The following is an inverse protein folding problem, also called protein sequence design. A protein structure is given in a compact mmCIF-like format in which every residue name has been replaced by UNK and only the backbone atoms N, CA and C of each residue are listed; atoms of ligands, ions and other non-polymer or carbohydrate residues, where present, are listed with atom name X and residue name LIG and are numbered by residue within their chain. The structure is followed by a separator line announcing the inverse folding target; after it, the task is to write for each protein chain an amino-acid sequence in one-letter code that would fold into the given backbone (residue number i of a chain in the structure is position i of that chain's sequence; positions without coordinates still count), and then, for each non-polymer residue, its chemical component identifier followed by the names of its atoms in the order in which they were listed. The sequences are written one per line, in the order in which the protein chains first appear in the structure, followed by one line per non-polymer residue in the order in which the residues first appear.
data_IF_393569123821
#
_entry.id   IF_393569123821
#
_cell.length_a   1.000
_cell.length_b   1.000
_cell.length_c   1.000
_cell.angle_alpha   90.00
_cell.angle_beta   90.00
_cell.angle_gamma   90.00
#
_symmetry.space_group_name_H-M   'P 1'
#
loop_
_entity.id
_entity.type
_entity.pdbx_description
1 polymer ?
#
# COMPACT_ATOMS: atom_id res chain seq x y z
N UNK A 1 -6.90 26.28 -6.25
CA UNK A 1 -6.78 25.25 -5.46
C UNK A 1 -6.90 23.77 -5.83
N UNK A 2 -5.78 23.41 -6.85
CA UNK A 2 -5.94 22.23 -7.34
C UNK A 2 -5.59 21.19 -6.03
N UNK A 3 -6.49 20.07 -6.57
CA UNK A 3 -6.82 18.88 -5.30
C UNK A 3 -5.78 18.72 -5.05
N UNK A 4 -4.94 17.82 -4.14
CA UNK A 4 -4.07 17.04 -4.32
C UNK A 4 -4.59 15.02 -4.59
N UNK A 5 -3.99 14.96 -5.67
CA UNK A 5 -4.76 13.77 -6.04
C UNK A 5 -4.26 12.20 -5.36
N UNK A 6 -3.97 12.35 -4.07
CA UNK A 6 -2.98 11.37 -3.91
C UNK A 6 -3.61 10.85 -2.56
N UNK A 7 -4.94 10.53 -2.54
CA UNK A 7 -5.97 9.84 -1.92
C UNK A 7 -7.31 9.47 -2.55
N UNK A 8 -6.82 8.56 -3.65
CA UNK A 8 -7.87 8.05 -3.93
C UNK A 8 -8.12 6.07 -3.20
N UNK A 9 -9.00 6.30 -2.06
CA UNK A 9 -9.02 5.42 -1.40
C UNK A 9 -10.10 5.68 -0.78
N UNK A 10 -11.47 6.04 -1.41
CA UNK A 10 -12.84 6.01 -1.12
C UNK A 10 -13.32 5.23 -2.10
N UNK A 11 -14.06 4.40 -1.72
CA UNK A 11 -14.67 3.48 -2.39
C UNK A 11 -15.85 3.54 -3.37
N UNK A 12 -16.38 5.09 -2.81
CA UNK A 12 -17.45 6.16 -3.67
C UNK A 12 -16.69 6.59 -4.88
N UNK A 13 -15.19 7.39 -4.65
CA UNK A 13 -14.59 8.30 -5.58
C UNK A 13 -14.24 7.02 -7.18
N UNK A 14 -14.20 5.70 -6.83
CA UNK A 14 -13.50 4.37 -7.83
C UNK A 14 -15.04 4.83 -8.73
N UNK A 15 -16.10 4.45 -8.03
CA UNK A 15 -17.42 3.66 -8.71
C UNK A 15 -17.53 4.87 -9.86
N UNK A 16 -17.43 5.95 -9.98
CA UNK A 16 -17.63 7.08 -10.41
C UNK A 16 -16.73 7.48 -11.98
N UNK A 17 -15.72 6.53 -11.53
CA UNK A 17 -15.00 6.56 -13.05
C UNK A 17 -14.92 6.13 -14.24
N UNK A 18 -15.67 6.52 -15.42
CA UNK A 18 -15.83 5.71 -16.53
C UNK A 18 -14.52 5.10 -16.99
N UNK A 19 -13.35 6.05 -16.75
CA UNK A 19 -12.12 5.72 -17.27
C UNK A 19 -11.67 4.16 -15.89
N UNK A 20 -12.15 3.51 -15.41
CA UNK A 20 -10.92 2.80 -14.61
C UNK A 20 -11.20 1.25 -15.27
N UNK A 21 -9.93 1.00 -15.19
CA UNK A 21 -9.72 -0.74 -15.79
C UNK A 21 -10.83 -1.31 -15.47
N UNK A 22 -11.46 -2.52 -15.95
CA UNK A 22 -12.58 -3.17 -15.38
C UNK A 22 -12.06 -4.16 -14.22
N UNK A 23 -10.46 -4.45 -14.09
CA UNK A 23 -10.26 -5.29 -13.07
C UNK A 23 -10.43 -4.37 -11.80
N UNK A 24 -10.67 -2.90 -11.98
CA UNK A 24 -10.50 -2.28 -10.17
C UNK A 24 -11.89 -1.95 -9.84
N UNK A 25 -12.73 -1.89 -11.25
CA UNK A 25 -14.67 -2.11 -10.99
C UNK A 25 -14.21 -3.12 -10.36
N UNK A 26 -14.40 -4.66 -10.56
CA UNK A 26 -14.38 -5.78 -10.30
C UNK A 26 -14.15 -6.09 -8.97
N UNK A 27 -13.08 -5.94 -8.96
CA UNK A 27 -12.01 -6.18 -7.07
C UNK A 27 -11.84 -5.41 -6.38
N UNK A 28 -12.20 -4.08 -6.70
CA UNK A 28 -11.98 -3.20 -5.50
C UNK A 28 -12.61 -2.90 -4.25
N UNK A 29 -13.58 -3.46 -4.26
CA UNK A 29 -14.57 -3.75 -3.21
C UNK A 29 -14.17 -5.26 -2.72
N UNK A 30 -13.38 -6.26 -2.98
CA UNK A 30 -13.02 -7.35 -2.54
C UNK A 30 -11.52 -7.27 -1.87
N UNK A 31 -10.80 -6.28 -2.57
CA UNK A 31 -9.47 -6.04 -1.80
C UNK A 31 -9.72 -5.19 -0.58
N UNK A 32 -10.49 -3.73 -0.65
CA UNK A 32 -10.79 -3.13 0.55
C UNK A 32 -11.71 -3.66 1.47
N UNK A 33 -12.53 -4.87 1.58
CA UNK A 33 -13.00 -5.34 2.72
C UNK A 33 -11.96 -7.28 2.97
N UNK A 34 -10.83 -7.31 2.67
CA UNK A 34 -10.55 -8.64 2.25
C UNK A 34 -9.91 -9.01 3.44
N UNK A 35 -9.94 -8.48 5.04
CA UNK A 35 -10.17 -8.38 5.95
C UNK A 35 -11.41 -9.26 6.60
N UNK A 36 -12.25 -8.90 6.85
CA UNK A 36 -13.68 -9.37 6.48
C UNK A 36 -13.44 -11.26 6.25
N UNK A 37 -12.95 -11.24 5.44
CA UNK A 37 -12.98 -12.90 4.89
C UNK A 37 -11.92 -13.06 4.43
N UNK A 38 -10.45 -13.23 4.95
CA UNK A 38 -9.31 -13.25 4.52
C UNK A 38 -8.90 -15.02 3.62
N UNK A 39 -9.04 -15.07 2.62
CA UNK A 39 -8.46 -15.98 1.62
C UNK A 39 -7.00 -15.93 1.30
N UNK A 40 -5.65 -16.37 1.49
CA UNK A 40 -4.56 -15.42 0.56
C UNK A 40 -4.87 -16.33 -0.85
N UNK A 41 -4.86 -17.42 -0.71
CA UNK A 41 -5.15 -18.09 -2.56
C UNK A 41 -5.79 -16.69 -3.23
N UNK A 42 -6.62 -16.37 -2.75
CA UNK A 42 -6.98 -15.07 -3.81
C UNK A 42 -6.00 -14.04 -4.17
N UNK A 43 -4.55 -13.84 -3.63
CA UNK A 43 -3.49 -12.97 -3.85
C UNK A 43 -2.59 -13.43 -5.17
N UNK A 44 -2.34 -14.40 -5.30
CA UNK A 44 -1.99 -15.19 -7.10
C UNK A 44 -2.88 -15.06 -8.06
N UNK A 45 -4.32 -15.37 -7.73
CA UNK A 45 -5.32 -15.21 -8.60
C UNK A 45 -5.72 -13.94 -9.27
N UNK A 46 -6.15 -12.73 -8.18
CA UNK A 46 -5.94 -11.46 -8.24
C UNK A 46 -4.52 -10.71 -9.25
N UNK A 47 -3.48 -11.29 -8.88
CA UNK A 47 -2.11 -10.92 -9.46
C UNK A 47 -2.45 -10.78 -10.76
N UNK A 48 -2.60 -12.66 -11.05
CA UNK A 48 -2.61 -13.09 -12.51
C UNK A 48 -3.89 -12.56 -13.20
N UNK A 49 -4.96 -11.87 -13.22
CA UNK A 49 -5.86 -11.12 -13.70
C UNK A 49 -5.24 -9.68 -13.80
N UNK A 50 -4.73 -9.43 -13.03
CA UNK A 50 -4.08 -7.59 -12.67
C UNK A 50 -2.88 -7.29 -13.75
N UNK A 51 -2.45 -8.59 -14.15
CA UNK A 51 -1.10 -8.66 -14.83
C UNK A 51 -1.72 -8.86 -16.20
N UNK A 52 -2.92 -8.98 -16.42
CA UNK A 52 -3.39 -9.09 -18.45
C UNK A 52 -2.89 -7.71 -18.96
N UNK A 53 -2.72 -7.34 -19.92
CA UNK A 53 -2.00 -6.51 -21.23
C UNK A 53 -3.43 -5.22 -20.74
N UNK A 54 -4.88 -5.57 -21.19
CA UNK A 54 -5.65 -4.97 -21.31
C UNK A 54 -5.74 -4.03 -19.45
N UNK A 55 -5.06 -4.33 -18.06
CA UNK A 55 -5.45 -4.28 -16.83
C UNK A 55 -4.24 -3.10 -16.60
N UNK A 56 -3.07 -3.88 -16.75
CA UNK A 56 -1.40 -3.23 -16.28
C UNK A 56 -0.82 -2.26 -17.25
N UNK A 57 -1.80 -2.30 -18.20
CA UNK A 57 -0.80 -1.36 -19.12
C UNK A 57 -1.98 -0.15 -19.65
N UNK A 58 -3.82 -0.17 -18.97
CA UNK A 58 -4.59 0.77 -18.64
C UNK A 58 -4.06 2.00 -18.98
N UNK A 59 -4.55 2.98 -19.86
CA UNK A 59 -4.14 4.38 -20.22
C UNK A 59 -4.47 4.96 -18.62
N UNK A 60 -5.39 4.81 -17.68
CA UNK A 60 -5.75 5.18 -16.81
C UNK A 60 -4.73 5.29 -15.56
N UNK A 61 -3.74 4.45 -15.66
CA UNK A 61 -2.55 4.83 -15.07
C UNK A 61 -1.39 5.47 -15.45
N UNK A 62 -1.38 5.72 -16.58
CA UNK A 62 -0.70 7.00 -17.36
C UNK A 62 -0.88 7.86 -15.80
N UNK A 63 0.72 8.18 -15.59
CA UNK A 63 0.62 9.60 -14.43
C UNK A 63 0.04 9.48 -12.98
N UNK A 64 -0.24 7.66 -12.87
CA UNK A 64 -0.76 7.19 -11.56
C UNK A 64 0.29 5.91 -11.10
N UNK A 65 1.21 5.66 -11.36
CA UNK A 65 1.97 4.98 -10.62
C UNK A 65 2.49 4.33 -9.94
N UNK A 66 1.75 5.30 -8.68
CA UNK A 66 1.51 4.98 -7.38
C UNK A 66 0.67 3.90 -6.94
N UNK A 67 -0.46 3.93 -8.26
CA UNK A 67 -1.68 3.21 -7.92
C UNK A 67 -1.47 1.84 -8.23
N UNK A 68 -0.59 1.72 -9.75
CA UNK A 68 -0.49 0.30 -9.71
C UNK A 68 0.57 0.00 -9.14
N UNK A 69 1.67 0.09 -8.40
CA UNK A 69 2.27 -0.25 -7.23
C UNK A 69 1.54 -0.58 -6.22
N UNK A 70 0.96 0.40 -5.55
CA UNK A 70 0.05 -0.18 -4.69
C UNK A 70 -0.76 -1.45 -4.82
N UNK A 71 -1.61 -1.78 -5.89
CA UNK A 71 -1.97 -2.58 -6.24
C UNK A 71 -1.27 -4.33 -6.24
N UNK A 72 0.04 -4.31 -6.05
CA UNK A 72 1.24 -5.05 -6.27
C UNK A 72 1.47 -5.24 -4.65
N UNK A 73 1.59 -3.95 -3.57
CA UNK A 73 1.81 -4.58 -2.45
C UNK A 73 0.53 -4.79 -1.68
N UNK A 74 -0.58 -4.52 -2.01
CA UNK A 74 -2.20 -5.72 -1.58
C UNK A 74 -2.10 -6.75 -2.13
N UNK A 75 -1.21 -7.48 -2.99
CA UNK A 75 -1.59 -8.69 -3.51
C UNK A 75 -0.60 -9.51 -2.35
N UNK A 76 1.36 -8.81 -2.68
CA UNK A 76 1.72 -9.10 -1.34
C UNK A 76 1.33 -9.59 0.05
N UNK A 77 0.59 -8.26 0.57
CA UNK A 77 0.44 -8.34 2.16
C UNK A 77 -0.98 -9.34 2.26
N UNK A 78 -1.81 -10.19 1.09
CA UNK A 78 -2.30 -11.02 1.05
C UNK A 78 -2.14 -12.27 1.25
N UNK A 79 -0.43 -12.20 0.71
CA UNK A 79 0.57 -14.03 0.72
C UNK A 79 1.68 -13.85 1.77
N UNK A 80 1.81 -12.78 2.44
CA UNK A 80 2.84 -12.09 3.70
C UNK A 80 3.07 -13.61 4.57
N UNK A 81 3.97 -14.27 4.62
CA UNK A 81 4.35 -15.64 5.14
C UNK A 81 3.55 -16.87 4.83
N UNK A 82 3.71 -16.38 3.87
CA UNK A 82 2.81 -17.70 2.64
C UNK A 82 4.05 -18.10 1.63
N UNK A 83 4.69 -18.73 1.68
CA UNK A 83 6.26 -19.39 1.06
C UNK A 83 5.99 -20.12 -0.07
N UNK A 84 4.66 -20.74 -0.25
CA UNK A 84 4.47 -21.36 -1.37
C UNK A 84 3.23 -20.44 -2.20
N UNK A 85 2.76 -19.41 -1.78
CA UNK A 85 1.74 -18.92 -2.97
C UNK A 85 2.94 -17.58 -3.22
N UNK A 86 3.87 -17.26 -2.77
CA UNK A 86 5.40 -16.21 -3.09
C UNK A 86 5.61 -16.72 -4.32
N UNK A 87 6.01 -17.84 -4.26
CA UNK A 87 6.29 -18.91 -5.58
C UNK A 87 5.37 -18.51 -7.19
N UNK A 88 4.19 -18.39 -6.56
CA UNK A 88 3.14 -18.15 -8.01
C UNK A 88 3.50 -16.72 -8.35
N UNK A 89 4.15 -15.80 -7.59
CA UNK A 89 4.63 -14.27 -7.87
C UNK A 89 5.80 -14.10 -8.96
N UNK A 90 6.56 -15.13 -8.29
CA UNK A 90 7.69 -15.18 -9.00
C UNK A 90 8.06 -15.74 -10.02
N UNK A 91 6.94 -17.07 -10.42
CA UNK A 91 6.49 -17.08 -11.40
C UNK A 91 6.03 -16.60 -12.43
N UNK A 92 5.03 -15.70 -12.44
CA UNK A 92 4.68 -14.38 -12.68
C UNK A 92 5.09 -13.78 -13.38
N UNK A 93 6.26 -13.01 -13.10
CA UNK A 93 7.66 -12.22 -13.31
C UNK A 93 7.89 -12.47 -14.66
N UNK A 94 8.52 -13.77 -15.08
CA UNK A 94 8.67 -14.21 -16.56
C UNK A 94 8.23 -13.91 -17.86
N UNK A 95 6.69 -14.22 -17.17
CA UNK A 95 5.24 -13.57 -18.73
C UNK A 95 4.94 -12.60 -18.63
N UNK A 96 5.38 -11.54 -17.74
CA UNK A 96 4.12 -10.21 -18.21
C UNK A 96 5.35 -9.27 -18.05
N UNK A 97 4.55 -8.00 -18.61
CA UNK A 97 5.33 -6.89 -19.45
C UNK A 97 6.11 -6.08 -18.78
N UNK A 98 6.86 -5.11 -18.72
CA UNK A 98 8.07 -4.41 -17.54
C UNK A 98 6.95 -3.61 -16.42
N UNK A 99 5.64 -3.34 -16.95
CA UNK A 99 4.78 -2.54 -15.61
C UNK A 99 4.28 -3.76 -14.92
N UNK A 100 4.21 -5.14 -15.57
CA UNK A 100 3.73 -5.94 -14.74
C UNK A 100 4.95 -6.93 -13.90
N UNK A 101 5.74 -6.45 -14.61
CA UNK A 101 7.50 -7.04 -13.41
C UNK A 101 7.48 -6.07 -12.34
N UNK A 102 7.26 -4.70 -12.22
CA UNK A 102 6.99 -3.39 -11.45
C UNK A 102 6.28 -3.98 -10.64
N UNK A 103 4.89 -4.19 -10.81
CA UNK A 103 4.04 -4.66 -9.90
C UNK A 103 4.39 -6.02 -9.48
N UNK A 104 4.85 -7.16 -9.44
CA UNK A 104 5.18 -8.08 -9.24
C UNK A 104 6.98 -7.43 -8.15
N UNK A 105 7.49 -7.24 -8.55
CA UNK A 105 8.58 -6.25 -7.49
C UNK A 105 8.01 -5.79 -5.91
N UNK A 106 7.31 -4.98 -6.51
CA UNK A 106 7.03 -4.17 -5.53
C UNK A 106 5.64 -5.51 -4.80
N UNK A 107 4.90 -6.06 -5.19
CA UNK A 107 4.26 -7.65 -4.11
C UNK A 107 5.59 -8.29 -3.53
N UNK A 108 6.96 -8.50 -4.09
CA UNK A 108 7.71 -9.29 -3.35
C UNK A 108 8.84 -8.35 -2.38
N UNK A 109 8.53 -7.05 -2.47
CA UNK A 109 8.64 -6.26 -1.35
C UNK A 109 7.88 -6.70 0.20
N UNK A 110 6.76 -6.88 0.09
CA UNK A 110 5.96 -7.66 0.98
C UNK A 110 5.69 -8.67 1.83
N UNK A 111 6.03 -9.62 0.18
CA UNK A 111 5.94 -10.65 1.07
C UNK A 111 6.89 -11.93 0.63
N UNK A 112 8.34 -11.19 -0.03
CA UNK A 112 9.49 -12.03 -0.59
C UNK A 112 10.04 -12.33 0.40
N UNK A 113 10.89 -13.64 0.07
CA UNK A 113 11.15 -13.95 1.66
C UNK A 113 12.47 -14.77 1.36
N UNK A 114 13.37 -15.77 1.87
CA UNK A 114 14.78 -15.82 1.50
C UNK A 114 15.16 -16.84 0.84
N UNK A 115 13.91 -17.14 0.45
CA UNK A 115 14.16 -18.30 -1.31
C UNK A 115 13.61 -17.26 -2.29
N UNK A 116 13.50 -16.06 -2.06
CA UNK A 116 13.14 -14.98 -3.62
C UNK A 116 14.70 -14.55 -3.81
N UNK A 117 15.18 -14.21 -2.69
CA UNK A 117 16.53 -14.08 -3.26
C UNK A 117 17.52 -14.53 -4.62
N UNK A 118 17.56 -15.66 -4.91
CA UNK A 118 18.22 -16.27 -5.58
C UNK A 118 17.44 -16.01 -6.96
N UNK A 119 15.90 -16.16 -6.94
CA UNK A 119 15.49 -15.59 -8.38
C UNK A 119 15.31 -14.21 -8.73
N UNK A 120 15.40 -13.23 -7.40
CA UNK A 120 16.05 -12.04 -7.70
C UNK A 120 17.24 -11.74 -8.32
N UNK A 121 18.57 -12.49 -7.88
CA UNK A 121 20.13 -12.07 -8.34
C UNK A 121 19.77 -13.22 -9.92
N UNK A 122 18.65 -13.95 -10.03
CA UNK A 122 18.91 -14.43 -11.35
C UNK A 122 18.07 -13.44 -12.37
N UNK A 123 16.68 -12.87 -12.26
CA UNK A 123 16.63 -11.21 -13.12
C UNK A 123 17.52 -10.15 -12.97
N UNK A 124 18.34 -9.98 -12.11
CA UNK A 124 19.39 -8.91 -12.43
C UNK A 124 20.61 -9.38 -13.46
N UNK A 125 20.79 -10.27 -13.54
CA UNK A 125 21.47 -11.13 -15.07
C UNK A 125 20.86 -10.93 -16.05
N UNK A 126 19.44 -10.88 -16.18
CA UNK A 126 18.77 -11.15 -17.69
C UNK A 126 18.94 -9.57 -18.06
N UNK A 127 19.42 -9.59 -18.97
CA UNK A 127 19.23 -8.38 -20.02
C UNK A 127 18.18 -7.70 -20.09
N UNK A 128 16.76 -8.63 -20.60
CA UNK A 128 15.72 -8.45 -20.34
C UNK A 128 14.72 -7.68 -19.53
N UNK A 129 15.80 -7.81 -18.29
CA UNK A 129 15.81 -6.58 -16.98
C UNK A 129 16.05 -5.30 -16.86
N UNK A 130 16.99 -5.17 -17.33
CA UNK A 130 17.82 -4.10 -17.98
C UNK A 130 17.18 -2.66 -17.49
N UNK A 131 15.71 -2.30 -17.76
CA UNK A 131 14.87 -1.47 -17.31
C UNK A 131 14.50 -1.56 -15.94
N UNK A 132 14.95 -2.62 -15.27
CA UNK A 132 14.18 -2.73 -13.84
C UNK A 132 15.43 -3.13 -13.43
N UNK A 133 16.75 -2.81 -13.40
CA UNK A 133 18.02 -3.15 -12.12
C UNK A 133 17.83 -2.36 -11.39
N UNK A 134 17.41 -1.13 -11.16
CA UNK A 134 17.28 -0.29 -10.12
C UNK A 134 16.51 -0.83 -8.71
N UNK A 135 15.31 -1.31 -9.37
CA UNK A 135 14.03 -1.72 -8.80
C UNK A 135 14.12 -3.18 -7.77
N UNK A 136 14.59 -3.91 -8.43
CA UNK A 136 15.49 -5.46 -8.71
C UNK A 136 16.31 -5.18 -7.67
N UNK A 137 17.69 -4.26 -7.78
CA UNK A 137 18.64 -4.13 -6.65
C UNK A 137 18.48 -3.73 -5.47
N UNK A 138 16.91 -3.10 -5.53
CA UNK A 138 16.49 -2.16 -3.94
C UNK A 138 15.34 -3.59 -3.74
N UNK A 139 15.21 -4.29 -4.24
CA UNK A 139 14.49 -5.27 -3.75
C UNK A 139 15.21 -6.36 -3.29
N UNK A 140 16.49 -6.68 -3.66
CA UNK A 140 17.45 -7.42 -3.35
C UNK A 140 18.04 -7.11 -1.68
N UNK A 141 18.56 -5.79 -2.10
CA UNK A 141 19.05 -5.12 -0.61
C UNK A 141 18.14 -5.60 0.49
N UNK A 142 16.61 -5.14 0.10
CA UNK A 142 15.50 -5.35 1.18
C UNK A 142 15.44 -6.51 1.62
N UNK A 143 14.93 -7.54 0.78
CA UNK A 143 15.05 -9.00 0.97
C UNK A 143 16.15 -9.70 1.78
N UNK A 144 17.66 -9.02 1.65
CA UNK A 144 18.87 -9.67 2.25
C UNK A 144 19.16 -8.73 3.43
N UNK A 145 18.29 -7.43 3.99
CA UNK A 145 18.34 -7.24 5.24
C UNK A 145 17.69 -7.75 6.61
N UNK A 146 18.35 -8.08 7.27
CA UNK A 146 17.74 -9.04 8.64
C UNK A 146 16.55 -8.22 9.57
N UNK A 147 17.30 -6.73 9.24
CA UNK A 147 16.57 -5.86 10.16
C UNK A 147 15.27 -5.18 9.06
N UNK A 148 15.23 -5.26 8.24
CA UNK A 148 13.85 -4.77 7.32
C UNK A 148 12.80 -4.91 7.98
N UNK A 149 12.17 -3.88 7.77
CA UNK A 149 10.77 -3.34 8.25
C UNK A 149 9.85 -3.41 7.00
N UNK A 150 8.47 -3.60 7.17
CA UNK A 150 7.72 -4.02 6.32
C UNK A 150 7.27 -2.41 6.82
N UNK A 151 6.62 -1.19 5.22
CA UNK A 151 6.46 -0.24 5.32
C UNK A 151 5.30 -0.30 6.84
N UNK A 152 4.33 -1.51 6.64
CA UNK A 152 3.18 -1.06 8.47
C UNK A 152 3.91 -1.21 9.30
N UNK A 153 5.37 -1.13 9.44
CA UNK A 153 5.77 -1.55 10.93
C UNK A 153 6.40 -0.34 11.09
N UNK A 154 6.31 0.67 10.74
CA UNK A 154 7.42 1.88 10.47
C UNK A 154 6.53 3.54 10.39
N UNK A 155 6.53 4.88 10.57
CA UNK A 155 5.89 5.64 10.39
C UNK A 155 6.05 6.24 8.94
N UNK A 156 5.26 6.87 8.55
CA UNK A 156 5.19 7.19 6.80
C UNK A 156 6.13 8.50 6.85
N UNK A 157 6.99 8.18 6.22
CA UNK A 157 7.90 9.15 5.37
C UNK A 157 7.65 10.15 4.36
N UNK A 158 6.94 9.51 3.21
CA UNK A 158 6.84 9.97 2.37
C UNK A 158 5.02 10.19 1.62
N UNK A 159 4.31 10.66 1.65
CA UNK A 159 2.97 10.83 1.20
C UNK A 159 2.30 9.36 0.69
N UNK A 160 2.89 8.45 0.08
CA UNK A 160 2.83 7.11 -0.49
C UNK A 160 2.39 6.12 0.20
N UNK A 161 3.16 6.45 1.28
CA UNK A 161 3.38 5.63 2.64
C UNK A 161 2.08 5.37 3.40
N UNK A 162 1.20 6.78 3.61
CA UNK A 162 0.00 6.71 3.72
C UNK A 162 -0.93 5.36 3.28
N UNK A 163 -0.63 5.56 1.55
CA UNK A 163 -2.00 4.83 0.88
C UNK A 163 -1.08 2.98 1.18
N UNK A 164 -0.48 3.28 1.47
CA UNK A 164 0.03 1.58 2.20
C UNK A 164 0.01 1.14 3.37
N UNK A 165 0.11 2.20 4.45
CA UNK A 165 -0.67 1.40 5.78
C UNK A 165 -2.43 1.82 5.56
N UNK A 166 -3.17 2.35 5.08
CA UNK A 166 -4.63 2.41 4.70
C UNK A 166 -4.86 1.04 3.93
N UNK A 167 -3.56 0.54 3.05
CA UNK A 167 -4.03 -0.65 1.98
C UNK A 167 -3.89 -1.99 3.47
N UNK A 168 -2.73 -1.57 4.02
CA UNK A 168 -2.32 -2.87 5.26
C UNK A 168 -4.01 -2.81 5.63
N UNK A 169 -4.25 -1.92 6.57
CA UNK A 169 -5.16 -1.96 6.85
C UNK A 169 -6.63 -2.81 6.60
N UNK A 170 -7.40 -2.58 5.01
CA UNK A 170 -8.07 -2.94 4.48
C UNK A 170 -8.08 -4.50 3.95
N UNK A 171 -5.99 -4.45 3.65
CA UNK A 171 -5.92 -6.31 3.98
C UNK A 171 -6.18 -7.42 5.60
N UNK A 172 -5.34 -6.31 6.33
CA UNK A 172 -5.35 -7.26 7.72
C UNK A 172 -6.70 -7.02 8.70
N UNK A 173 -6.94 -6.08 8.64
CA UNK A 173 -7.84 -5.41 9.79
C UNK A 173 -7.22 -5.03 11.17
N UNK A 174 -6.17 -4.96 11.11
CA UNK A 174 -5.13 -4.72 12.10
C UNK A 174 -5.21 -2.72 11.85
N UNK A 175 -4.93 -2.55 13.10
CA UNK A 175 -5.24 -0.92 13.54
C UNK A 175 -3.39 -0.67 13.73
N UNK A 176 -2.70 -1.64 13.52
CA UNK A 176 -1.54 -1.09 13.78
C UNK A 176 -0.82 -0.14 12.71
N UNK A 177 -1.19 -0.23 11.26
CA UNK A 177 -0.75 0.33 10.52
C UNK A 177 -1.31 2.16 10.72
N UNK A 178 -2.69 1.67 11.42
CA UNK A 178 -3.03 3.37 11.14
C UNK A 178 -2.75 4.19 12.30
N UNK A 179 -2.06 3.57 13.50
CA UNK A 179 -1.38 4.02 14.90
C UNK A 179 -0.04 4.76 13.86
N UNK A 180 0.59 4.24 12.65
CA UNK A 180 2.11 4.24 12.21
C UNK A 180 1.09 6.23 11.53
N UNK A 181 0.13 6.60 11.13
CA UNK A 181 0.11 7.52 10.51
C UNK A 181 -0.17 8.09 11.14
N UNK A 182 -0.03 8.16 12.72
CA UNK A 182 -0.38 9.12 13.69
C UNK A 182 1.22 9.66 14.26
N UNK A 183 1.96 8.90 13.91
CA UNK A 183 3.40 9.39 14.02
C UNK A 183 3.87 10.14 13.00
N UNK A 184 3.00 10.44 12.17
CA UNK A 184 3.30 11.93 11.13
C UNK A 184 2.94 13.04 12.12
N UNK A 185 2.42 13.06 13.07
CA UNK A 185 2.16 14.67 13.98
C UNK A 185 2.87 14.85 14.73
N UNK A 186 3.64 13.35 15.48
CA UNK A 186 4.82 13.66 15.67
C UNK A 186 6.42 14.35 15.62
N UNK A 187 6.50 14.43 14.53
CA UNK A 187 7.50 14.99 13.88
C UNK A 187 6.94 16.58 13.31
N UNK A 188 8.21 17.53 13.30
CA UNK A 188 8.00 18.64 13.34
C UNK A 188 7.31 19.04 12.19
N UNK A 189 6.41 20.02 11.95
CA UNK A 189 5.52 20.69 10.92
C UNK A 189 6.02 21.16 10.11
N UNK A 190 7.47 22.17 9.83
CA UNK A 190 8.35 22.77 9.41
C UNK A 190 9.33 21.20 8.25
N UNK A 191 8.22 22.19 7.10
CA UNK A 191 8.95 20.81 5.84
C UNK A 191 8.23 19.45 6.18
N UNK A 192 6.65 19.09 6.93
CA UNK A 192 6.02 18.18 6.98
C UNK A 192 4.62 18.81 6.63
N UNK A 193 4.36 19.82 6.30
CA UNK A 193 2.97 20.64 6.10
C UNK A 193 2.07 19.51 5.49
N UNK A 194 2.34 19.32 4.43
CA UNK A 194 1.99 18.65 3.33
C UNK A 194 1.52 17.05 4.01
N UNK A 195 2.33 16.71 4.64
CA UNK A 195 2.24 15.13 4.78
C UNK A 195 0.60 15.71 6.37
N UNK A 196 1.06 16.01 7.46
CA UNK A 196 0.18 16.60 8.30
C UNK A 196 -0.96 16.44 7.73
N UNK A 197 -1.35 17.39 6.83
CA UNK A 197 -2.45 17.77 6.11
C UNK A 197 -3.24 16.78 5.66
N UNK A 198 -2.36 15.82 4.89
CA UNK A 198 -2.70 14.77 3.94
C UNK A 198 -3.17 13.21 4.93
N UNK A 199 -1.99 13.51 6.13
CA UNK A 199 -2.79 12.26 7.02
C UNK A 199 -3.96 12.62 7.98
N UNK A 200 -4.02 14.24 8.31
CA UNK A 200 -5.06 14.44 8.96
C UNK A 200 -6.51 14.23 8.41
N UNK A 201 -6.67 14.49 6.98
CA UNK A 201 -7.45 14.35 6.26
C UNK A 201 -8.15 12.87 5.97
N UNK A 202 -7.22 11.84 6.00
CA UNK A 202 -7.28 10.83 5.23
C UNK A 202 -7.77 10.13 6.76
N UNK A 203 -7.29 10.05 7.96
CA UNK A 203 -8.18 9.87 9.44
C UNK A 203 -9.49 10.60 9.41
N UNK A 204 -9.85 11.50 8.70
CA UNK A 204 -11.12 12.43 9.20
C UNK A 204 -11.76 11.69 8.33
N UNK A 205 -11.67 11.27 7.15
CA UNK A 205 -12.63 10.96 6.29
C UNK A 205 -12.75 9.16 6.39
N UNK A 206 -12.23 8.68 7.14
CA UNK A 206 -12.47 7.08 7.65
C UNK A 206 -12.64 7.13 9.11
N UNK A 207 -13.05 8.20 10.00
CA UNK A 207 -13.33 7.99 11.35
C UNK A 207 -14.84 7.77 11.48
N UNK A 208 -15.79 8.18 10.26
CA UNK A 208 -17.25 8.22 10.34
C UNK A 208 -17.54 6.31 10.10
N UNK A 209 -16.66 5.90 9.08
CA UNK A 209 -17.01 4.25 8.66
C UNK A 209 -16.42 3.45 9.66
N UNK A 210 -15.59 3.89 10.64
CA UNK A 210 -14.80 2.88 11.34
C UNK A 210 -14.51 3.67 13.13
N UNK A 211 -15.64 2.91 13.89
CA UNK A 211 -15.90 3.33 15.09
C UNK A 211 -14.49 3.01 16.02
N UNK A 212 -13.91 1.75 15.43
CA UNK A 212 -12.76 1.59 16.33
C UNK A 212 -11.86 2.37 16.31
N UNK A 213 -11.44 3.31 15.06
CA UNK A 213 -10.58 3.87 14.86
C UNK A 213 -10.66 5.29 15.63
N UNK A 214 -11.59 5.69 16.21
CA UNK A 214 -12.44 7.10 17.10
C UNK A 214 -11.95 6.10 18.85
N UNK A 215 -11.60 5.14 18.73
CA UNK A 215 -11.16 4.44 20.52
C UNK A 215 -9.72 4.07 20.48
N UNK A 216 -9.09 3.89 18.83
CA UNK A 216 -7.71 3.97 18.56
C UNK A 216 -7.17 5.20 19.25
N UNK A 217 -8.08 6.40 18.29
CA UNK A 217 -6.93 8.18 18.32
C UNK A 217 -6.92 8.48 20.03
N UNK A 218 -8.33 8.01 20.63
CA UNK A 218 -8.81 8.16 22.12
C UNK A 218 -7.39 7.97 22.95
N UNK A 219 -7.16 6.17 22.24
CA UNK A 219 -6.41 5.68 23.47
C UNK A 219 -4.73 6.32 23.32
N UNK A 220 -4.34 6.79 21.81
CA UNK A 220 -3.17 7.17 21.69
C UNK A 220 -2.74 8.49 21.87
N UNK A 221 -4.26 9.33 22.66
CA UNK A 221 -3.56 10.87 23.20
C UNK A 221 -2.61 10.84 24.25
N UNK A 222 -2.92 9.93 25.86
CA UNK A 222 -2.25 9.87 26.78
C UNK A 222 -0.86 10.00 26.50
N UNK A 223 -0.15 9.37 25.69
CA UNK A 223 1.67 9.34 25.44
C UNK A 223 1.98 9.83 24.18
N UNK A 224 1.10 10.62 23.79
CA UNK A 224 1.55 11.90 22.75
C UNK A 224 1.90 13.52 23.13
N UNK A 225 2.93 13.56 22.35
CA UNK A 225 3.34 15.05 22.46
C UNK A 225 2.36 16.01 22.54
N UNK A 226 2.59 17.17 23.23
CA UNK A 226 1.45 18.37 23.13
C UNK A 226 1.05 18.78 22.06
N UNK A 227 1.70 19.01 20.93
CA UNK A 227 1.23 19.49 19.52
C UNK A 227 0.85 18.55 18.73
N UNK A 228 0.94 17.24 19.19
CA UNK A 228 0.61 16.18 18.18
C UNK A 228 -0.94 15.77 19.08
N UNK A 229 -0.47 15.85 20.35
CA UNK A 229 -2.20 15.62 20.99
C UNK A 229 -3.42 16.45 20.65
N UNK A 230 -3.25 17.86 20.55
CA UNK A 230 -4.54 19.15 20.03
C UNK A 230 -4.77 18.73 18.78
N UNK A 231 -3.71 17.99 17.88
CA UNK A 231 -3.94 17.66 16.67
C UNK A 231 -5.08 16.53 16.28
N UNK A 232 -5.16 15.52 17.29
CA UNK A 232 -5.84 14.41 17.31
C UNK A 232 -7.03 14.66 18.20
N UNK A 233 -6.99 15.74 18.89
CA UNK A 233 -8.29 16.31 19.90
C UNK A 233 -8.99 17.23 18.74
N UNK A 234 -8.27 17.96 17.96
CA UNK A 234 -9.38 18.66 17.28
C UNK A 234 -10.11 17.78 16.14
N UNK A 235 -9.45 16.34 16.02
CA UNK A 235 -10.03 15.28 14.91
C UNK A 235 -11.27 14.58 15.85
N UNK A 236 -11.36 14.02 17.20
CA UNK A 236 -12.69 14.27 17.83
C UNK A 236 -13.39 14.46 17.65
N UNK A 237 -12.95 16.03 18.14
CA UNK A 237 -13.83 17.04 18.36
C UNK A 237 -14.22 18.33 17.77
N UNK A 238 -14.62 17.91 16.43
CA UNK A 238 -14.43 18.86 15.52
C UNK A 238 -15.64 20.17 15.73
N UNK A 239 -15.02 21.17 15.56
CA UNK A 239 -15.89 22.65 15.76
C UNK A 239 -17.05 22.68 15.22
N UNK A 240 -18.10 22.64 15.69
CA UNK A 240 -19.28 23.14 14.70
C UNK A 240 -19.51 23.74 13.24
#
# INVERSE_FOLDING_TARGET
MTACPFLLIVASVFSQQPELPSFVKQHSRTVMYYYRSPDPTLGPKLLKEFLKPENVSHPWFNGKEHVLLLNGALFGDMVAGKPKLVREFEAAFADTSVNGRRVVIRALFHCGDKDTIPHVAAWLKDEKNAALRDELTALQKHLEDPKRKNVRDRAAREPRDLDFLWANFFITGEYAPISRILDVFDQPAKGNEVMQRVARWSLDSNMQEHPKLVELLKNHLKDRPEASRKVVESMLNPAP
#
